data_IF_912197232876
#
_entry.id   IF_912197232876
#
_cell.length_a   1.000
_cell.length_b   1.000
_cell.length_c   1.000
_cell.angle_alpha   90.00
_cell.angle_beta   90.00
_cell.angle_gamma   90.00
#
_symmetry.space_group_name_H-M   'P 1'
#
loop_
_entity.id
_entity.type
_entity.pdbx_description
1 polymer ?
#
# COMPACT_ATOMS: atom_id res chain seq x y z
N UNK A 1 23.32 -31.19 -4.31
CA UNK A 1 23.84 -30.12 -5.86
C UNK A 1 25.57 -30.73 -5.95
N UNK A 2 26.39 -30.92 -4.66
CA UNK A 2 27.86 -30.42 -4.71
C UNK A 2 27.98 -31.89 -5.03
N UNK A 3 27.26 -33.25 -5.20
CA UNK A 3 27.49 -34.50 -5.80
C UNK A 3 27.60 -34.82 -6.94
N UNK A 4 27.42 -33.74 -8.50
CA UNK A 4 27.96 -33.61 -9.29
C UNK A 4 28.75 -32.57 -9.91
N UNK A 5 29.72 -31.83 -8.88
CA UNK A 5 30.72 -31.16 -8.92
C UNK A 5 29.79 -29.78 -9.13
N UNK A 6 28.84 -29.20 -9.29
CA UNK A 6 28.73 -28.11 -9.79
C UNK A 6 28.58 -27.15 -8.93
N UNK A 7 29.42 -25.96 -8.71
CA UNK A 7 29.69 -24.84 -7.54
C UNK A 7 28.63 -23.95 -8.29
N UNK A 8 27.45 -23.13 -7.16
CA UNK A 8 26.24 -22.82 -7.10
C UNK A 8 26.94 -21.18 -6.11
N UNK A 9 27.59 -20.41 -7.49
CA UNK A 9 28.10 -18.81 -6.56
C UNK A 9 26.43 -18.40 -6.29
N UNK A 10 25.55 -18.65 -7.04
CA UNK A 10 24.71 -17.18 -6.65
C UNK A 10 23.10 -18.59 -7.01
N UNK A 11 22.21 -17.87 -5.53
CA UNK A 11 21.16 -18.79 -5.55
C UNK A 11 20.13 -17.64 -5.53
N UNK A 12 19.46 -17.30 -6.45
CA UNK A 12 18.07 -16.39 -6.61
C UNK A 12 16.66 -17.82 -6.18
N UNK A 13 16.26 -16.57 -5.06
CA UNK A 13 14.72 -16.89 -4.55
C UNK A 13 13.88 -16.62 -4.50
N UNK A 14 13.26 -15.96 -5.50
CA UNK A 14 11.95 -14.80 -5.80
C UNK A 14 11.13 -15.68 -5.28
N UNK A 15 10.72 -14.94 -3.95
CA UNK A 15 9.63 -14.83 -3.12
C UNK A 15 9.11 -13.08 -2.74
N UNK A 16 8.35 -13.30 -1.76
CA UNK A 16 7.29 -12.21 -0.97
C UNK A 16 8.59 -11.42 -0.32
N UNK A 17 9.08 -10.36 -0.59
CA UNK A 17 10.97 -10.03 -0.02
C UNK A 17 10.60 -9.18 1.12
N UNK A 18 9.65 -9.95 2.02
CA UNK A 18 9.27 -9.22 3.07
C UNK A 18 10.49 -9.48 4.00
N UNK A 19 10.67 -8.41 5.21
CA UNK A 19 11.81 -8.56 6.03
C UNK A 19 12.10 -9.72 6.84
N UNK A 20 10.71 -10.43 7.27
CA UNK A 20 10.96 -11.60 7.60
C UNK A 20 11.27 -12.90 6.68
N UNK A 21 10.54 -12.82 5.26
CA UNK A 21 11.08 -13.86 4.50
C UNK A 21 12.34 -13.53 3.42
N UNK A 22 13.02 -12.25 3.98
CA UNK A 22 14.51 -12.23 3.32
C UNK A 22 15.29 -13.11 4.49
N UNK A 23 15.13 -13.21 5.85
CA UNK A 23 16.01 -13.57 6.59
C UNK A 23 15.54 -15.28 6.01
N UNK A 24 14.27 -16.10 6.23
CA UNK A 24 13.89 -17.35 5.95
C UNK A 24 14.79 -17.61 4.87
N UNK A 25 14.47 -16.71 3.61
CA UNK A 25 15.71 -17.06 2.19
C UNK A 25 16.86 -17.40 2.71
N UNK A 26 17.54 -16.28 3.22
CA UNK A 26 19.23 -16.12 4.12
C UNK A 26 19.32 -17.55 5.13
N UNK A 27 18.38 -17.65 5.59
CA UNK A 27 18.66 -19.10 6.48
C UNK A 27 18.91 -20.44 5.39
N UNK A 28 18.05 -20.21 4.20
CA UNK A 28 17.88 -21.56 3.02
C UNK A 28 18.98 -21.44 2.54
N UNK A 29 19.80 -20.59 2.17
CA UNK A 29 20.92 -20.97 1.83
C UNK A 29 21.35 -19.62 0.29
N UNK A 30 20.11 -18.79 -0.07
CA UNK A 30 19.80 -17.92 -0.22
C UNK A 30 20.68 -16.70 -0.20
N UNK A 31 21.16 -16.33 -1.79
CA UNK A 31 22.01 -15.07 -2.15
C UNK A 31 21.38 -13.83 -2.95
N UNK A 32 20.72 -14.08 -3.15
CA UNK A 32 19.43 -13.41 -4.04
C UNK A 32 18.33 -13.04 -3.75
N UNK A 33 17.13 -12.16 -3.47
CA UNK A 33 15.73 -11.31 -3.77
C UNK A 33 15.66 -10.63 -4.70
N UNK A 34 14.12 -10.76 -5.17
CA UNK A 34 13.61 -9.91 -6.34
C UNK A 34 12.92 -8.98 -5.36
N UNK A 35 13.46 -7.47 -5.03
CA UNK A 35 12.43 -7.00 -4.02
C UNK A 35 12.15 -6.06 -4.90
N UNK A 36 10.20 -6.10 -5.16
CA UNK A 36 9.65 -5.34 -5.95
C UNK A 36 9.07 -4.11 -4.72
N UNK A 37 7.64 -4.51 -4.52
CA UNK A 37 6.91 -3.81 -3.77
C UNK A 37 7.60 -3.51 -2.36
N UNK A 38 8.46 -4.72 -1.96
CA UNK A 38 8.61 -4.23 -0.63
C UNK A 38 9.63 -3.34 -0.47
N UNK A 39 10.15 -2.99 -1.84
CA UNK A 39 10.67 -1.64 -1.34
C UNK A 39 9.98 -0.42 -1.15
N UNK A 40 9.06 -0.55 -1.51
CA UNK A 40 7.94 0.49 -0.65
C UNK A 40 7.06 0.45 0.21
N UNK A 41 7.39 -0.84 0.74
CA UNK A 41 7.09 -0.91 2.35
C UNK A 41 5.43 -1.67 2.12
N UNK A 42 4.92 -1.84 0.66
CA UNK A 42 3.45 -2.38 0.39
C UNK A 42 3.27 -4.06 0.26
N UNK A 43 3.99 -4.54 0.88
CA UNK A 43 3.91 -6.01 1.05
C UNK A 43 2.45 -6.49 1.38
N UNK A 44 1.96 -7.80 1.43
CA UNK A 44 0.84 -7.73 1.80
C UNK A 44 1.12 -8.06 3.58
N UNK A 45 2.11 -8.77 4.11
CA UNK A 45 2.28 -8.28 5.39
C UNK A 45 2.35 -6.86 5.74
N UNK A 46 2.37 -5.99 5.19
CA UNK A 46 2.45 -4.55 5.50
C UNK A 46 0.74 -4.04 5.91
N UNK A 47 -0.40 -4.87 4.54
CA UNK A 47 -1.32 -4.79 4.30
C UNK A 47 -2.17 -5.15 5.59
N UNK A 48 -1.66 -6.39 6.14
CA UNK A 48 -2.54 -7.27 7.41
C UNK A 48 -1.83 -6.54 8.70
N UNK A 49 -0.73 -6.05 8.64
CA UNK A 49 -0.21 -6.10 10.14
C UNK A 49 0.31 -4.47 9.99
N UNK A 50 -0.15 -3.05 10.11
CA UNK A 50 0.64 -2.14 9.76
C UNK A 50 2.15 -1.84 10.99
N UNK A 51 2.70 -2.85 11.25
CA UNK A 51 3.45 -2.95 12.22
C UNK A 51 4.79 -2.72 11.88
N UNK A 52 5.51 -3.89 11.26
CA UNK A 52 6.78 -3.96 10.46
C UNK A 52 7.32 -3.51 9.59
N UNK A 53 6.66 -3.02 8.54
CA UNK A 53 7.10 -1.96 7.61
C UNK A 53 6.69 -0.70 7.44
N UNK A 54 7.46 0.29 7.13
CA UNK A 54 6.41 1.51 6.89
C UNK A 54 7.12 1.85 5.36
N UNK A 55 5.14 1.75 5.20
CA UNK A 55 5.27 2.12 3.70
C UNK A 55 5.36 3.36 3.00
N UNK A 56 5.81 3.63 1.75
CA UNK A 56 6.81 4.27 0.93
C UNK A 56 5.38 4.94 0.27
N UNK A 57 4.16 4.31 -0.42
CA UNK A 57 3.40 4.38 -0.99
C UNK A 57 2.15 3.57 -0.30
N UNK A 58 0.94 5.00 0.29
CA UNK A 58 -0.32 4.57 0.82
C UNK A 58 -1.53 4.85 -0.06
N UNK A 59 -2.34 4.55 -0.18
CA UNK A 59 -3.66 4.68 -0.86
C UNK A 59 -4.79 5.60 0.34
N UNK A 60 -5.03 6.99 -0.41
CA UNK A 60 -6.12 7.56 0.25
C UNK A 60 -7.43 7.47 -0.62
N UNK A 61 -8.13 7.32 0.05
CA UNK A 61 -9.82 7.28 -0.79
C UNK A 61 -10.60 7.68 0.58
N UNK A 62 -11.63 7.76 0.75
CA UNK A 62 -13.20 8.41 1.65
C UNK A 62 -14.33 7.55 1.22
N UNK A 63 -15.13 7.39 2.60
CA UNK A 63 -16.09 6.74 3.03
C UNK A 63 -17.11 7.31 1.88
N UNK A 64 -17.36 6.50 0.55
CA UNK A 64 -18.58 7.04 0.06
C UNK A 64 -20.27 7.18 0.63
N UNK A 65 -20.09 5.89 0.84
CA UNK A 65 -21.77 5.65 1.36
C UNK A 65 -22.07 4.49 2.29
N UNK A 66 -22.94 4.32 3.17
CA UNK A 66 -23.10 3.66 3.90
C UNK A 66 -24.31 2.91 3.50
N UNK A 67 -24.10 1.41 3.20
CA UNK A 67 -25.41 0.70 3.69
C UNK A 67 -25.34 -1.16 4.43
N UNK A 68 -27.02 -1.35 4.78
CA UNK A 68 -26.63 -2.34 5.59
C UNK A 68 -25.63 -2.55 6.38
N UNK A 69 -25.58 -1.58 7.02
CA UNK A 69 -24.86 -1.25 8.60
C UNK A 69 -23.25 -1.43 8.28
N UNK A 70 -23.04 -1.40 6.92
CA UNK A 70 -21.46 -1.23 6.37
C UNK A 70 -21.35 0.15 5.59
N UNK A 71 -19.69 0.08 5.42
CA UNK A 71 -19.05 1.69 4.38
C UNK A 71 -18.72 1.03 3.36
N UNK A 72 -18.80 1.56 2.46
CA UNK A 72 -17.65 1.49 0.97
C UNK A 72 -17.35 2.96 0.42
N UNK A 73 -15.97 2.72 0.15
CA UNK A 73 -14.86 3.70 -0.53
C UNK A 73 -14.29 3.43 -1.71
N UNK A 74 -14.08 4.41 -1.97
CA UNK A 74 -13.80 3.93 -3.88
C UNK A 74 -12.77 3.63 -4.01
N UNK A 75 -12.24 2.51 -4.66
CA UNK A 75 -11.43 1.07 -5.03
C UNK A 75 -10.37 1.79 -6.10
N UNK A 76 -10.54 2.72 -6.91
CA UNK A 76 -9.54 3.20 -7.36
C UNK A 76 -8.65 2.23 -8.44
N UNK A 77 -9.31 1.30 -9.17
CA UNK A 77 -8.80 0.09 -9.68
C UNK A 77 -7.92 -0.76 -8.97
N UNK A 78 -8.20 -1.01 -7.95
CA UNK A 78 -7.58 -2.71 -7.49
C UNK A 78 -7.16 -3.33 -7.92
N UNK A 79 -5.60 -3.70 -7.07
CA UNK A 79 -5.35 -5.02 -8.10
C UNK A 79 -5.36 -6.05 -7.07
N UNK A 80 -5.81 -6.97 -7.02
CA UNK A 80 -6.13 -8.29 -6.46
C UNK A 80 -5.08 -8.98 -5.77
N UNK A 81 -3.86 -8.93 -6.39
CA UNK A 81 -2.84 -9.74 -6.07
C UNK A 81 -2.34 -8.54 -4.60
N UNK A 82 -3.08 -7.69 -4.18
CA UNK A 82 -2.67 -6.55 -3.41
C UNK A 82 -2.88 -7.38 -2.18
N UNK A 83 -3.75 -7.93 -1.74
CA UNK A 83 -4.01 -8.87 -0.64
C UNK A 83 -4.87 -7.56 0.50
N UNK A 84 -6.05 -6.89 0.23
CA UNK A 84 -5.99 -5.99 0.96
C UNK A 84 -6.83 -6.31 2.28
N UNK A 85 -6.90 -6.30 3.70
CA UNK A 85 -7.43 -6.97 4.52
C UNK A 85 -7.72 -5.83 5.49
N UNK A 86 -7.19 -4.62 5.91
CA UNK A 86 -7.43 -3.38 6.65
C UNK A 86 -7.02 -2.19 6.23
N UNK A 87 -7.53 -1.05 6.58
CA UNK A 87 -8.01 0.11 6.20
C UNK A 87 -7.69 1.05 7.75
N UNK A 88 -7.20 2.03 7.39
CA UNK A 88 -7.36 3.05 8.62
C UNK A 88 -8.74 4.06 8.33
N UNK A 89 -9.50 4.50 9.03
CA UNK A 89 -10.83 5.34 8.89
C UNK A 89 -10.94 6.07 10.13
N UNK A 90 -11.36 7.81 9.31
CA UNK A 90 -11.19 8.64 10.48
C UNK A 90 -10.98 9.67 9.71
N UNK A 91 -11.47 10.71 10.32
CA UNK A 91 -11.07 12.36 10.18
C UNK A 91 -9.70 12.73 10.38
N UNK A 92 -9.16 13.44 9.76
CA UNK A 92 -7.21 13.48 9.61
C UNK A 92 -6.89 14.15 10.86
N UNK A 93 -7.94 14.70 11.73
CA UNK A 93 -7.79 15.22 12.89
C UNK A 93 -8.00 14.85 14.32
N UNK A 94 -8.93 13.27 14.01
CA UNK A 94 -8.87 12.07 15.05
C UNK A 94 -7.83 10.94 14.69
N UNK A 95 -7.85 9.79 16.06
CA UNK A 95 -7.60 8.73 15.92
C UNK A 95 -8.34 8.02 15.18
N UNK A 96 -7.24 7.25 14.34
CA UNK A 96 -7.86 6.83 13.31
C UNK A 96 -8.13 5.04 13.71
N UNK A 97 -9.21 4.93 13.36
CA UNK A 97 -9.64 2.96 13.53
C UNK A 97 -9.20 2.13 12.19
N UNK A 98 -8.67 0.99 12.70
CA UNK A 98 -8.33 0.46 12.32
C UNK A 98 -9.84 -0.62 11.81
N UNK A 99 -10.19 -0.56 10.35
CA UNK A 99 -11.51 -1.61 10.27
C UNK A 99 -11.24 -2.60 9.11
N UNK A 100 -11.83 -3.89 9.18
CA UNK A 100 -11.51 -4.66 8.29
C UNK A 100 -12.18 -4.48 6.86
N UNK A 101 -11.52 -4.98 5.94
CA UNK A 101 -12.46 -4.73 4.45
C UNK A 101 -12.58 -5.96 4.36
N UNK A 102 -13.92 -6.57 3.50
CA UNK A 102 -14.15 -7.52 2.86
C UNK A 102 -13.24 -7.74 1.82
N UNK A 103 -12.89 -8.85 1.71
CA UNK A 103 -12.47 -9.66 0.84
C UNK A 103 -13.00 -9.31 -0.95
N UNK A 104 -12.37 -8.61 -1.84
CA UNK A 104 -12.86 -8.75 -3.16
C UNK A 104 -13.75 -9.72 -3.65
N UNK A 105 -14.27 -10.13 -4.19
CA UNK A 105 -14.51 -11.16 -5.08
C UNK A 105 -14.25 -11.45 -6.55
N UNK A 106 -14.01 -12.48 -7.07
CA UNK A 106 -13.37 -12.74 -8.10
C UNK A 106 -14.12 -11.67 -9.36
N UNK A 107 -15.04 -11.84 -9.48
CA UNK A 107 -16.48 -11.40 -10.20
C UNK A 107 -16.54 -9.57 -9.99
N UNK A 108 -16.27 -9.04 -9.38
CA UNK A 108 -15.76 -7.66 -8.75
C UNK A 108 -15.36 -6.66 -9.25
N UNK A 109 -16.22 -5.47 -10.29
CA UNK A 109 -15.54 -4.53 -11.06
C UNK A 109 -15.39 -3.43 -9.36
N UNK A 110 -14.01 -3.59 -9.53
CA UNK A 110 -13.44 -2.27 -8.34
C UNK A 110 -13.79 -1.48 -8.29
N UNK A 111 -14.93 -1.15 -8.31
CA UNK A 111 -14.80 0.66 -8.22
C UNK A 111 -14.83 0.68 -6.60
N UNK A 112 -15.59 0.00 -5.43
CA UNK A 112 -15.61 -0.11 -4.43
C UNK A 112 -15.16 -0.73 -3.47
N UNK A 113 -14.75 -0.69 -2.21
CA UNK A 113 -14.29 -1.46 -1.10
C UNK A 113 -15.52 -1.69 -0.35
N UNK A 114 -15.80 -2.54 0.43
CA UNK A 114 -16.22 -2.90 1.12
C UNK A 114 -16.12 -2.57 2.40
N UNK A 115 -16.20 -1.96 3.58
CA UNK A 115 -15.92 -2.62 5.27
C UNK A 115 -16.63 -3.12 5.95
N UNK A 116 -16.31 -3.77 6.89
CA UNK A 116 -17.43 -4.48 7.36
C UNK A 116 -17.92 -3.48 8.49
N UNK A 117 -18.07 -2.19 8.80
CA UNK A 117 -18.23 -2.07 9.98
C UNK A 117 -18.89 -0.06 9.24
N UNK A 118 -19.93 -0.18 9.91
CA UNK A 118 -19.87 1.52 9.56
C UNK A 118 -19.24 2.63 9.98
N UNK A 119 -18.73 3.43 9.84
CA UNK A 119 -17.94 4.28 9.42
C UNK A 119 -19.04 5.93 9.11
N UNK A 120 -18.07 7.31 9.11
CA UNK A 120 -18.98 8.65 8.89
C UNK A 120 -18.95 8.46 7.40
N UNK A 121 -19.45 9.12 6.54
CA UNK A 121 -19.87 9.20 5.35
C UNK A 121 -18.94 10.63 4.75
N UNK A 122 -17.38 10.74 4.40
CA UNK A 122 -16.24 11.61 4.36
C UNK A 122 -15.53 11.46 5.34
N UNK A 123 -15.55 10.67 6.14
CA UNK A 123 -14.25 9.88 6.69
C UNK A 123 -13.22 9.37 5.60
N UNK A 124 -12.04 10.09 5.95
CA UNK A 124 -10.80 9.96 5.48
C UNK A 124 -10.11 8.17 5.51
N UNK A 125 -10.20 7.21 4.38
CA UNK A 125 -9.67 5.93 4.43
C UNK A 125 -7.95 5.49 4.22
N UNK A 126 -7.65 4.97 4.67
CA UNK A 126 -6.01 5.02 4.23
C UNK A 126 -5.35 3.65 4.18
N UNK A 127 -5.10 3.00 2.96
CA UNK A 127 -4.55 1.84 2.98
C UNK A 127 -3.10 2.03 2.38
N UNK A 128 -2.72 0.73 3.05
CA UNK A 128 -1.19 0.00 2.31
C UNK A 128 -1.37 -1.10 1.77
N UNK A 129 -1.15 -1.21 0.57
CA UNK A 129 -1.50 -2.60 0.23
C UNK A 129 -0.29 -2.43 -0.99
N UNK A 130 -0.08 -3.73 -1.79
CA UNK A 130 0.62 -4.03 -2.78
C UNK A 130 0.08 -3.35 -3.78
N UNK A 131 0.28 -2.04 -4.73
CA UNK A 131 -0.49 -1.30 -5.34
C UNK A 131 0.72 -0.96 -6.60
N UNK A 132 0.17 -1.09 -7.88
CA UNK A 132 1.04 -1.08 -9.22
C UNK A 132 0.19 0.55 -9.61
N UNK A 133 0.80 1.30 -9.33
CA UNK A 133 0.20 2.82 -10.26
C UNK A 133 0.16 2.55 -11.54
N UNK A 134 0.28 1.92 -12.73
CA UNK A 134 -0.19 1.66 -13.41
C UNK A 134 -1.79 1.44 -13.72
N UNK A 135 -1.66 0.44 -12.62
CA UNK A 135 -3.45 -0.11 -12.51
C UNK A 135 -4.65 0.55 -11.92
N UNK A 136 -3.76 1.82 -11.04
CA UNK A 136 -4.43 2.39 -10.69
C UNK A 136 -5.66 3.59 -11.34
N UNK A 137 -6.74 3.98 -11.49
CA UNK A 137 -6.85 5.80 -11.72
C UNK A 137 -6.60 6.76 -10.75
N UNK A 138 -6.12 6.83 -9.65
CA UNK A 138 -5.63 7.59 -8.67
C UNK A 138 -4.97 8.29 -9.26
N UNK A 139 -4.69 9.51 -9.23
CA UNK A 139 -3.69 10.54 -8.99
C UNK A 139 -2.41 10.26 -8.41
N UNK A 140 -0.76 10.60 -8.36
CA UNK A 140 0.02 10.30 -7.38
C UNK A 140 0.58 11.68 -6.66
N UNK A 141 0.54 11.39 -5.79
CA UNK A 141 0.96 12.71 -4.59
C UNK A 141 2.26 12.74 -4.24
N UNK A 142 3.72 13.33 -4.40
CA UNK A 142 5.03 13.15 -4.05
C UNK A 142 5.12 13.67 -2.77
N UNK A 143 5.34 13.49 -1.86
CA UNK A 143 5.21 14.16 -0.42
C UNK A 143 6.77 13.73 -0.22
N UNK A 144 7.63 14.98 -0.11
CA UNK A 144 9.05 14.87 0.27
C UNK A 144 9.37 15.71 1.58
N UNK A 145 10.33 15.43 2.80
CA UNK A 145 10.59 15.32 3.90
C UNK A 145 10.14 14.81 5.25
N UNK A 146 9.05 13.96 4.71
CA UNK A 146 8.56 13.15 5.95
C UNK A 146 9.99 12.64 7.41
N UNK A 147 10.99 12.63 6.74
CA UNK A 147 12.10 12.20 7.47
C UNK A 147 12.25 13.53 8.66
N UNK A 148 11.98 14.56 8.19
CA UNK A 148 12.51 15.89 8.60
C UNK A 148 11.75 16.01 9.63
N UNK A 149 10.35 15.54 9.84
CA UNK A 149 9.07 16.42 10.36
C UNK A 149 8.65 17.63 9.30
N UNK A 150 9.07 17.55 8.42
CA UNK A 150 8.81 19.02 7.57
C UNK A 150 7.85 18.24 5.74
N UNK A 151 6.82 17.90 6.21
CA UNK A 151 6.01 17.32 4.84
C UNK A 151 6.33 18.56 3.76
N UNK A 152 6.68 18.25 2.80
CA UNK A 152 6.30 18.92 1.41
C UNK A 152 5.63 18.01 0.21
N UNK A 153 4.21 18.56 -0.43
CA UNK A 153 4.04 18.20 -1.25
C UNK A 153 5.01 19.09 -2.48
N UNK A 154 5.47 17.88 -2.85
CA UNK A 154 6.71 18.56 -4.32
C UNK A 154 5.65 18.34 -5.69
N UNK A 155 5.17 17.28 -5.66
CA UNK A 155 4.44 17.02 -7.26
C UNK A 155 2.97 16.42 -7.08
N UNK A 156 2.28 16.46 -8.40
CA UNK A 156 1.24 15.65 -8.29
C UNK A 156 1.36 15.15 -9.78
N UNK A 157 0.81 13.62 -9.93
CA UNK A 157 1.34 13.21 -11.28
C UNK A 157 -0.37 12.56 -11.53
N UNK A 158 -0.76 12.07 -12.98
CA UNK A 158 -1.55 10.94 -12.94
C UNK A 158 -1.29 10.07 -12.70
N UNK A 159 -2.34 8.77 -13.20
CA UNK A 159 -1.85 6.75 -13.14
C UNK A 159 -1.00 6.81 -14.28
N UNK A 160 -0.62 7.59 -14.95
CA UNK A 160 0.44 7.31 -16.13
C UNK A 160 1.78 7.78 -16.00
N UNK A 161 1.81 8.24 -15.06
CA UNK A 161 2.76 9.08 -14.32
C UNK A 161 3.62 10.88 -15.21
N UNK A 162 2.54 11.09 -15.94
CA UNK A 162 2.72 12.95 -16.37
C UNK A 162 2.18 13.54 -15.41
N UNK A 163 3.27 14.79 -14.69
CA UNK A 163 2.60 15.75 -14.08
C UNK A 163 1.53 16.62 -14.39
N UNK A 164 1.00 16.92 -13.41
CA UNK A 164 -0.26 17.54 -13.49
C UNK A 164 -0.09 18.91 -12.55
N UNK A 165 0.70 18.67 -11.55
CA UNK A 165 0.90 19.80 -11.04
C UNK A 165 3.00 19.42 -10.65
N UNK A 166 3.45 20.70 -10.33
CA UNK A 166 4.79 20.98 -9.79
C UNK A 166 4.43 22.00 -8.79
N UNK A 167 4.75 21.55 -7.25
CA UNK A 167 4.81 22.76 -6.26
C UNK A 167 5.97 23.39 -5.77
N UNK A 168 6.29 24.42 -6.04
CA UNK A 168 6.98 24.93 -5.62
C UNK A 168 7.30 25.22 -3.87
N UNK A 169 7.37 23.99 -3.15
CA UNK A 169 7.78 24.23 -1.37
C UNK A 169 6.63 24.65 -0.91
N UNK A 170 5.11 24.28 -1.27
CA UNK A 170 4.20 23.86 -0.55
C UNK A 170 3.93 23.16 1.04
N UNK A 171 4.53 24.30 2.17
CA UNK A 171 4.44 23.27 3.68
C UNK A 171 3.33 23.11 4.05
N UNK A 172 2.99 22.34 3.82
CA UNK A 172 2.17 21.43 4.67
C UNK A 172 1.75 21.58 6.10
N UNK A 173 0.51 22.65 6.68
CA UNK A 173 0.75 23.21 8.21
C UNK A 173 0.13 21.96 8.76
N UNK A 174 1.39 21.86 10.05
CA UNK A 174 0.69 20.95 10.67
C UNK A 174 -0.58 21.68 11.72
N UNK A 175 -1.35 21.70 11.92
CA UNK A 175 -2.87 22.35 12.47
C UNK A 175 -2.99 21.31 13.59
#
# INVERSE_FOLDING_TARGET
>A
MNDIGIEIEQLNMPSITSLENIKYIKALGGTYGEPGHSLTGTTPFNSRNFKQEKPAIIYISEISHNLNNKSYFYGGGYYRRSGIKNVLVGKYTDKLKQIEVVPPQLDNIDYYFEAKYKANIGDTVIGAFRTQIFVTRSDVVLIEGLKYDRPIISAVYDSLGRIKYKYKGVKVKNE
#
